data_IF_390368444415
#
_entry.id   IF_390368444415
#
_cell.length_a   1.000
_cell.length_b   1.000
_cell.length_c   1.000
_cell.angle_alpha   90.00
_cell.angle_beta   90.00
_cell.angle_gamma   90.00
#
_symmetry.space_group_name_H-M   'P 1'
#
loop_
_entity.id
_entity.type
_entity.pdbx_description
1 polymer ?
#
# COMPACT_ATOMS: atom_id res chain seq x y z
N UNK A 1 22.47 14.63 24.62
CA UNK A 1 23.09 15.05 23.36
C UNK A 1 23.26 13.91 22.04
N UNK A 2 23.27 12.93 22.10
CA UNK A 2 22.96 12.14 21.22
C UNK A 2 21.85 12.27 20.12
N UNK A 3 20.85 12.94 20.61
CA UNK A 3 19.50 13.49 20.07
C UNK A 3 19.64 14.51 19.14
N UNK A 4 20.42 15.59 19.77
CA UNK A 4 20.57 16.87 19.44
C UNK A 4 21.49 16.61 18.06
N UNK A 5 22.29 15.75 18.01
CA UNK A 5 23.07 16.18 16.92
C UNK A 5 22.89 14.54 16.04
N UNK A 6 22.03 14.07 16.08
CA UNK A 6 21.15 12.90 14.88
C UNK A 6 20.09 13.35 14.57
N UNK A 7 19.18 13.83 15.18
CA UNK A 7 17.95 14.45 15.03
C UNK A 7 18.44 15.27 12.96
N UNK A 8 18.78 16.68 13.67
CA UNK A 8 19.32 17.49 12.49
C UNK A 8 19.92 16.79 10.72
N UNK A 9 20.67 15.65 10.93
CA UNK A 9 21.36 14.74 10.36
C UNK A 9 19.85 13.70 9.33
N UNK A 10 19.25 13.22 10.47
CA UNK A 10 18.11 12.31 10.37
C UNK A 10 17.20 13.36 9.23
N UNK A 11 17.00 14.34 9.46
CA UNK A 11 15.98 15.72 9.03
C UNK A 11 16.69 16.05 7.48
N UNK A 12 17.80 16.40 7.37
CA UNK A 12 18.56 16.50 6.29
C UNK A 12 18.39 15.11 4.97
N UNK A 13 18.72 14.35 5.80
CA UNK A 13 18.84 13.08 5.23
C UNK A 13 17.21 12.58 4.70
N UNK A 14 16.31 12.72 5.01
CA UNK A 14 15.62 12.25 4.53
C UNK A 14 14.53 13.43 3.76
N UNK A 15 14.97 14.74 4.22
CA UNK A 15 14.52 16.25 2.71
C UNK A 15 14.89 16.19 1.67
N UNK A 16 16.41 15.69 1.68
CA UNK A 16 17.12 15.04 0.04
C UNK A 16 16.94 13.34 -0.23
N UNK A 17 16.23 12.79 0.67
CA UNK A 17 16.21 11.33 0.33
C UNK A 17 15.03 11.42 -1.28
N UNK A 18 15.51 10.69 -2.30
CA UNK A 18 14.54 10.44 -3.68
C UNK A 18 14.47 8.93 -3.66
N UNK A 19 12.97 8.49 -3.42
CA UNK A 19 12.85 7.22 -3.22
C UNK A 19 13.14 6.53 -4.52
N UNK A 20 13.55 7.35 -5.76
CA UNK A 20 13.55 6.38 -7.43
C UNK A 20 14.96 6.40 -8.04
N UNK A 21 15.45 7.34 -7.08
CA UNK A 21 17.23 7.43 -7.32
C UNK A 21 18.09 6.65 -6.32
N UNK A 22 17.10 6.08 -5.43
CA UNK A 22 18.41 5.57 -4.26
C UNK A 22 18.53 4.38 -4.43
N UNK A 23 19.38 3.70 -4.31
CA UNK A 23 19.85 1.92 -3.76
C UNK A 23 19.41 1.49 -3.07
N UNK A 24 19.56 2.24 -1.70
CA UNK A 24 19.09 1.48 -0.10
C UNK A 24 17.77 2.35 -0.15
N UNK A 25 17.04 1.39 0.50
CA UNK A 25 15.24 1.90 0.93
C UNK A 25 15.39 2.44 2.01
N UNK A 26 14.76 3.67 2.17
CA UNK A 26 15.00 4.62 3.60
C UNK A 26 15.07 4.12 4.97
N UNK A 27 14.22 2.78 4.87
CA UNK A 27 13.56 2.06 6.10
C UNK A 27 15.09 1.98 6.66
N UNK A 28 16.07 1.14 5.67
CA UNK A 28 17.12 0.30 6.08
C UNK A 28 17.92 1.23 6.74
N UNK A 29 18.13 2.42 6.57
CA UNK A 29 18.75 3.66 7.02
C UNK A 29 18.12 4.22 8.34
N UNK A 30 17.04 4.10 8.58
CA UNK A 30 15.87 5.20 9.20
C UNK A 30 15.54 4.11 10.24
N UNK A 31 15.03 3.35 9.90
CA UNK A 31 14.72 2.22 10.76
C UNK A 31 15.66 1.33 12.17
N UNK A 32 16.85 1.67 12.06
CA UNK A 32 17.50 1.12 13.11
C UNK A 32 17.76 2.23 14.18
N UNK A 33 17.15 3.77 14.04
CA UNK A 33 16.88 4.30 15.16
C UNK A 33 15.73 4.73 15.70
N UNK A 34 14.71 3.58 15.38
CA UNK A 34 13.13 3.41 16.13
C UNK A 34 13.34 3.29 17.47
N UNK A 35 14.11 2.49 18.14
CA UNK A 35 14.53 1.91 19.18
C UNK A 35 14.88 3.12 20.18
N UNK A 36 15.74 3.59 19.76
CA UNK A 36 16.59 4.85 20.26
C UNK A 36 16.08 6.09 20.34
N UNK A 37 15.22 6.60 19.15
CA UNK A 37 14.14 8.09 19.25
C UNK A 37 12.85 7.77 19.55
N UNK A 38 11.95 6.70 19.32
CA UNK A 38 10.61 6.57 19.18
C UNK A 38 9.79 7.63 18.86
N UNK A 39 8.95 8.14 19.35
CA UNK A 39 8.11 9.47 18.95
C UNK A 39 8.77 10.59 18.06
N UNK A 40 9.94 10.61 19.09
CA UNK A 40 10.59 11.80 18.59
C UNK A 40 10.98 11.93 16.31
N UNK A 41 11.08 10.70 16.25
CA UNK A 41 10.99 11.05 14.63
C UNK A 41 9.54 11.09 14.12
N UNK A 42 8.45 10.82 14.62
CA UNK A 42 7.33 11.55 14.09
C UNK A 42 7.43 12.62 13.27
N UNK A 43 8.00 13.88 13.75
CA UNK A 43 8.19 15.27 12.51
C UNK A 43 8.48 14.28 11.36
N UNK A 44 9.74 13.63 11.25
CA UNK A 44 10.03 12.88 9.97
C UNK A 44 9.34 11.94 8.76
N UNK A 45 8.30 11.52 9.70
CA UNK A 45 7.30 10.70 8.81
C UNK A 45 6.12 11.36 7.85
N UNK A 46 5.99 12.70 7.72
CA UNK A 46 4.96 13.86 6.66
C UNK A 46 5.74 13.20 5.25
N UNK A 47 7.01 13.53 5.09
CA UNK A 47 7.54 14.23 4.32
C UNK A 47 7.73 12.57 3.74
N UNK A 48 8.08 11.42 4.35
CA UNK A 48 8.04 10.17 3.68
C UNK A 48 6.94 9.74 3.32
N UNK A 49 5.94 9.89 3.84
CA UNK A 49 4.59 9.46 3.39
C UNK A 49 4.28 9.94 1.99
N UNK A 50 4.84 11.25 2.25
CA UNK A 50 4.66 12.34 0.88
C UNK A 50 4.96 11.56 -0.45
N UNK A 51 6.44 11.09 0.12
CA UNK A 51 7.51 10.86 -1.20
C UNK A 51 6.71 8.99 -1.74
N UNK A 52 6.78 8.74 -0.63
CA UNK A 52 6.27 7.60 -0.72
C UNK A 52 4.76 7.37 -1.72
N UNK A 53 3.87 7.77 -1.50
CA UNK A 53 2.90 8.33 -2.26
C UNK A 53 2.96 8.70 -3.74
N UNK A 54 3.99 9.44 -3.88
CA UNK A 54 4.23 10.03 -5.06
C UNK A 54 4.69 8.92 -5.81
N UNK A 55 5.68 8.20 -5.35
CA UNK A 55 6.09 6.95 -5.92
C UNK A 55 5.35 6.07 -6.15
N UNK A 56 4.16 6.24 -5.98
CA UNK A 56 3.13 4.67 -6.41
C UNK A 56 1.99 5.78 -7.23
N UNK A 57 2.18 6.79 -7.59
CA UNK A 57 1.12 7.29 -8.59
C UNK A 57 0.93 6.60 -9.94
N UNK A 58 2.18 5.95 -10.43
CA UNK A 58 1.97 4.89 -11.65
C UNK A 58 2.19 3.29 -11.14
N UNK A 59 2.17 3.11 -9.76
CA UNK A 59 2.05 1.36 -9.62
C UNK A 59 0.75 1.15 -10.41
N UNK A 60 1.26 -0.40 -10.47
CA UNK A 60 0.32 -1.10 -10.75
C UNK A 60 -0.33 -2.40 -10.16
N UNK A 61 -1.24 -3.27 -9.74
CA UNK A 61 -1.35 -4.03 -9.02
C UNK A 61 -0.85 -4.80 -9.21
N UNK A 62 -0.43 -5.60 -10.11
CA UNK A 62 0.49 -6.85 -10.70
C UNK A 62 1.66 -6.39 -10.18
N UNK A 63 2.08 -5.45 -9.60
CA UNK A 63 3.52 -5.06 -9.63
C UNK A 63 3.71 -5.51 -8.01
N UNK A 64 4.56 -6.43 -7.27
CA UNK A 64 4.79 -6.27 -5.85
C UNK A 64 5.59 -4.93 -5.25
N UNK A 65 6.40 -4.77 -6.29
CA UNK A 65 7.22 -3.70 -5.50
C UNK A 65 6.77 -2.81 -4.35
N UNK A 66 5.68 -2.23 -4.40
CA UNK A 66 4.67 -1.39 -3.68
C UNK A 66 4.89 -2.13 -1.94
N UNK A 67 4.06 -3.71 -2.18
CA UNK A 67 4.05 -4.19 -1.28
C UNK A 67 5.38 -4.47 -0.21
N UNK A 68 6.51 -4.67 -0.78
CA UNK A 68 7.82 -5.04 -0.40
C UNK A 68 8.54 -3.01 -0.06
N UNK A 69 8.00 -2.30 -0.69
CA UNK A 69 8.41 -0.70 0.01
C UNK A 69 7.08 -0.34 0.82
N UNK A 70 5.98 -0.50 1.06
CA UNK A 70 5.41 -0.18 2.48
C UNK A 70 5.20 -0.86 3.51
N UNK A 71 5.56 -2.36 3.27
CA UNK A 71 5.59 -3.51 4.16
C UNK A 71 6.35 -3.00 5.45
N UNK A 72 7.36 -2.45 5.27
CA UNK A 72 8.32 -2.06 6.98
C UNK A 72 7.54 -0.63 7.18
N UNK A 73 6.73 -0.17 6.96
CA UNK A 73 6.33 1.37 7.69
C UNK A 73 4.80 1.21 8.12
N UNK A 74 4.30 -0.49 8.17
CA UNK A 74 3.26 -0.93 8.63
C UNK A 74 3.07 -0.98 10.36
N UNK A 75 4.06 -1.22 10.66
CA UNK A 75 3.92 -0.98 12.34
C UNK A 75 4.50 0.42 12.87
N UNK A 76 5.06 1.05 12.24
CA UNK A 76 5.97 2.43 12.32
C UNK A 76 5.00 3.59 12.69
N UNK A 77 4.10 3.94 11.22
CA UNK A 77 2.91 4.93 11.09
C UNK A 77 1.78 4.55 12.28
N UNK A 78 1.31 5.57 12.33
CA UNK A 78 0.20 5.29 13.68
C UNK A 78 -1.01 4.93 12.11
N UNK A 79 -2.07 3.93 12.87
CA UNK A 79 -2.96 3.28 12.01
C UNK A 79 -3.56 4.19 11.11
N UNK A 80 -4.79 5.18 11.98
CA UNK A 80 -4.60 6.71 10.77
C UNK A 80 -4.16 7.26 9.46
N UNK A 81 -2.82 7.50 9.62
CA UNK A 81 -2.04 7.76 9.16
C UNK A 81 -1.74 7.07 7.70
N UNK A 82 -1.04 5.55 8.11
CA UNK A 82 -0.98 4.45 7.65
C UNK A 82 -2.05 4.37 6.49
N UNK A 83 -3.71 4.43 7.00
CA UNK A 83 -4.35 4.04 6.56
C UNK A 83 -5.35 4.94 5.61
N UNK A 84 -4.96 6.64 5.79
CA UNK A 84 -5.12 7.51 4.75
C UNK A 84 -3.81 7.19 3.57
N UNK A 85 -2.37 6.97 3.78
CA UNK A 85 -1.54 6.89 2.98
C UNK A 85 -2.18 5.47 1.63
N UNK A 86 -2.86 4.86 2.10
CA UNK A 86 -3.14 3.44 1.79
C UNK A 86 -4.93 4.08 0.79
N UNK A 87 -5.41 4.34 1.46
CA UNK A 87 -6.75 4.89 0.59
C UNK A 87 -6.31 5.93 -0.47
N UNK A 88 -5.23 6.66 -0.73
CA UNK A 88 -4.93 7.75 -1.24
C UNK A 88 -4.56 7.10 -2.45
N UNK A 89 -3.47 5.98 -2.13
CA UNK A 89 -2.07 5.15 -3.22
C UNK A 89 -2.38 4.00 -3.82
N UNK A 90 -3.32 3.37 -2.76
CA UNK A 90 -3.39 1.80 -3.04
C UNK A 90 -4.72 1.69 -3.26
N UNK A 91 -5.73 1.58 -2.11
CA UNK A 91 -7.33 1.50 -2.79
C UNK A 91 -7.96 2.00 -4.07
N UNK A 92 -7.58 3.14 -4.67
CA UNK A 92 -8.64 3.09 -5.83
C UNK A 92 -7.96 2.34 -7.35
N UNK A 93 -6.60 1.90 -7.03
CA UNK A 93 -6.15 0.61 -7.94
C UNK A 93 -6.45 -0.63 -7.49
N UNK A 94 -6.60 -0.88 -7.14
CA UNK A 94 -7.25 -2.11 -6.15
C UNK A 94 -8.41 -2.03 -6.01
N UNK A 95 -9.01 -1.35 -6.76
CA UNK A 95 -11.03 -1.56 -6.99
C UNK A 95 -10.86 -1.11 -8.47
N UNK A 96 -9.91 -0.33 -8.73
CA UNK A 96 -9.92 -0.74 -10.84
C UNK A 96 -9.67 -1.99 -10.97
N UNK A 97 -8.27 -2.39 -10.41
CA UNK A 97 -8.14 -4.07 -10.87
C UNK A 97 -9.15 -4.93 -10.97
N UNK A 98 -10.18 -5.16 -9.08
CA UNK A 98 -11.25 -5.73 -9.22
C UNK A 98 -12.46 -5.17 -10.19
N UNK A 99 -12.90 -4.35 -10.56
CA UNK A 99 -13.15 -3.90 -11.41
C UNK A 99 -12.98 -4.58 -13.08
N UNK A 100 -11.51 -4.43 -13.57
CA UNK A 100 -11.38 -5.21 -14.83
C UNK A 100 -11.46 -6.80 -14.50
N UNK A 101 -11.54 -7.56 -13.37
CA UNK A 101 -11.86 -8.63 -12.91
C UNK A 101 -13.03 -9.29 -14.40
N UNK A 102 -13.02 -10.23 -15.09
CA UNK A 102 -14.00 -11.02 -16.35
C UNK A 102 -14.52 -12.40 -14.95
N UNK A 103 -15.61 -12.62 -15.52
CA UNK A 103 -15.76 -13.79 -14.30
C UNK A 103 -16.05 -14.76 -15.51
N UNK A 104 -15.80 -15.72 -15.67
CA UNK A 104 -15.79 -16.89 -17.24
C UNK A 104 -15.88 -18.33 -16.02
N UNK A 105 -16.92 -18.87 -16.76
CA UNK A 105 -16.52 -20.74 -16.13
C UNK A 105 -16.05 -21.11 -16.86
N UNK A 106 -15.93 -20.68 -18.09
CA UNK A 106 -15.45 -21.89 -18.72
C UNK A 106 -13.83 -22.40 -19.22
N UNK A 107 -13.11 -20.56 -18.51
CA UNK A 107 -11.84 -20.18 -18.56
C UNK A 107 -12.11 -19.32 -17.19
N UNK A 108 -12.03 -19.18 -16.27
CA UNK A 108 -11.34 -18.47 -15.34
C UNK A 108 -9.76 -17.86 -15.13
N UNK A 109 -9.84 -16.79 -15.24
CA UNK A 109 -8.38 -15.83 -14.35
C UNK A 109 -8.54 -15.08 -13.66
N UNK A 110 -7.74 -15.70 -12.20
CA UNK A 110 -7.63 -14.71 -11.32
C UNK A 110 -6.59 -13.91 -10.68
N UNK A 111 -5.92 -13.33 -11.78
CA UNK A 111 -4.72 -12.30 -11.29
C UNK A 111 -5.41 -11.09 -10.65
N UNK A 112 -6.38 -10.55 -11.44
CA UNK A 112 -7.37 -9.31 -10.65
C UNK A 112 -7.38 -9.71 -8.70
N UNK A 113 -7.79 -10.39 -8.97
CA UNK A 113 -8.46 -11.25 -7.73
C UNK A 113 -7.24 -11.58 -6.79
N UNK A 114 -6.63 -11.99 -7.33
CA UNK A 114 -5.00 -12.10 -6.30
C UNK A 114 -4.60 -11.16 -6.22
N UNK A 115 -4.04 -10.18 -7.47
CA UNK A 115 -3.81 -8.91 -6.74
C UNK A 115 -3.96 -7.82 -5.55
N UNK A 116 -5.43 -8.07 -5.89
CA UNK A 116 -6.24 -7.77 -4.80
C UNK A 116 -6.38 -8.14 -3.17
N UNK A 117 -6.20 -9.51 -3.47
CA UNK A 117 -6.19 -10.09 -2.04
C UNK A 117 -4.82 -10.25 -1.61
N UNK A 118 -3.54 -9.89 -2.26
CA UNK A 118 -2.37 -10.00 -1.88
C UNK A 118 -2.49 -8.76 -0.66
N UNK A 119 -3.44 -7.86 -0.71
CA UNK A 119 -3.01 -6.63 0.14
C UNK A 119 -4.04 -6.88 1.43
N UNK A 120 -4.75 -8.21 1.48
CA UNK A 120 -5.08 -8.64 2.67
C UNK A 120 -3.93 -8.77 3.94
N UNK A 121 -4.47 -8.34 5.10
CA UNK A 121 -3.46 -7.91 6.27
C UNK A 121 -2.50 -6.53 6.14
N UNK A 122 -2.37 -5.50 5.12
CA UNK A 122 -1.66 -4.16 5.20
C UNK A 122 -3.34 -3.19 5.01
N UNK A 123 -4.36 -3.41 4.23
CA UNK A 123 -5.59 -2.63 3.73
C UNK A 123 -6.40 -3.21 4.80
N UNK A 124 -6.70 -1.87 5.81
CA UNK A 124 -8.11 -2.10 6.65
C UNK A 124 -9.36 -2.74 5.77
N UNK A 125 -9.75 -4.42 6.26
CA UNK A 125 -10.62 -5.07 6.03
C UNK A 125 -12.33 -4.61 5.47
N UNK A 126 -12.67 -3.43 6.13
CA UNK A 126 -13.44 -2.68 5.40
C UNK A 126 -13.27 -2.35 3.75
N UNK A 127 -12.21 -1.75 3.46
CA UNK A 127 -11.95 -1.56 2.27
C UNK A 127 -11.92 -2.48 1.42
N UNK A 128 -11.65 -3.88 1.63
CA UNK A 128 -11.67 -4.82 0.76
C UNK A 128 -12.43 -5.64 0.57
N UNK A 129 -13.58 -4.81 1.63
CA UNK A 129 -14.91 -5.89 1.77
C UNK A 129 -16.23 -4.93 0.30
N UNK A 130 -15.25 -3.24 0.74
CA UNK A 130 -16.38 -2.65 -0.42
C UNK A 130 -15.84 -2.77 -1.57
N UNK A 131 -14.41 -3.23 -1.80
CA UNK A 131 -14.20 -3.50 -3.35
C UNK A 131 -14.46 -4.44 -3.61
N UNK A 132 -14.86 -5.53 -3.09
CA UNK A 132 -15.68 -7.01 -3.55
C UNK A 132 -16.77 -7.13 -3.41
N UNK A 133 -17.46 -6.27 -2.96
CA UNK A 133 -18.97 -6.12 -2.38
C UNK A 133 -19.83 -5.43 -4.14
N UNK A 134 -18.64 -3.84 -4.30
CA UNK A 134 -18.58 -3.08 -5.77
C UNK A 134 -18.71 -3.58 -7.08
N UNK A 135 -17.32 -4.43 -7.03
CA UNK A 135 -16.69 -4.99 -7.83
C UNK A 135 -16.68 -6.64 -8.25
N UNK A 136 -17.00 -7.02 -7.70
CA UNK A 136 -17.15 -8.76 -7.86
C UNK A 136 -18.41 -9.37 -7.73
N UNK A 137 -19.08 -9.09 -6.73
CA UNK A 137 -19.79 -10.12 -6.43
C UNK A 137 -21.14 -10.02 -7.78
N UNK A 138 -21.77 -8.68 -8.33
CA UNK A 138 -22.38 -8.26 -9.23
C UNK A 138 -22.24 -9.13 -10.75
N UNK A 139 -20.50 -9.45 -10.95
CA UNK A 139 -20.62 -9.75 -11.78
C UNK A 139 -20.35 -11.56 -11.95
N UNK A 140 -20.20 -11.92 -10.50
CA UNK A 140 -20.33 -13.67 -10.51
C UNK A 140 -21.65 -13.96 -9.83
N UNK A 141 -22.62 -13.26 -9.23
CA UNK A 141 -24.02 -13.70 -9.14
C UNK A 141 -24.55 -13.95 -11.00
N UNK A 142 -24.60 -12.66 -11.21
CA UNK A 142 -25.11 -12.50 -13.14
C UNK A 142 -24.30 -13.54 -13.48
N UNK A 143 -23.59 -13.98 -13.72
CA UNK A 143 -22.63 -14.96 -14.67
C UNK A 143 -23.41 -16.92 -14.11
N UNK A 144 -23.51 -16.80 -12.25
CA UNK A 144 -23.86 -18.11 -11.78
C UNK A 144 -25.02 -17.92 -11.73
N UNK A 145 -25.99 -17.08 -11.87
CA UNK A 145 -27.55 -16.88 -12.14
C UNK A 145 -27.86 -17.46 -13.93
N UNK A 146 -26.97 -17.26 -14.97
CA UNK A 146 -26.95 -17.63 -15.83
C UNK A 146 -26.62 -18.90 -16.33
N UNK A 147 -25.60 -19.54 -15.72
CA UNK A 147 -25.50 -20.49 -15.29
C UNK A 147 -26.32 -21.76 -14.47
N UNK A 148 -26.79 -21.11 -13.83
CA UNK A 148 -28.15 -21.76 -13.11
C UNK A 148 -28.97 -22.28 -14.01
N UNK A 149 -29.22 -21.22 -14.91
CA UNK A 149 -30.49 -21.39 -15.82
C UNK A 149 -30.17 -22.15 -17.44
N UNK A 150 -28.94 -22.83 -17.80
CA UNK A 150 -28.17 -23.19 -18.69
C UNK A 150 -28.26 -24.57 -19.04
#
# INVERSE_FOLDING_TARGET
>A
LLEQMIMPKLQAAVDGWEPRQERIAIHAWLHPWLPLLGARMEPLYPTIRYRLASCLQQWHPSDGSARALLGPWQNVFNPNDWEQLLVRSIVPKLQYAMHELVINPQHQVLDHFNWVMAWAGAVPTHHLVTIVEAAFFPKFQQVLYQWLLA
#
